data_IF_647529575939
#
_entry.id   IF_647529575939
#
_cell.length_a   1.000
_cell.length_b   1.000
_cell.length_c   1.000
_cell.angle_alpha   90.00
_cell.angle_beta   90.00
_cell.angle_gamma   90.00
#
_symmetry.space_group_name_H-M   'P 1'
#
loop_
_entity.id
_entity.type
_entity.pdbx_description
1 polymer ?
#
# COMPACT_ATOMS: atom_id res chain seq x y z
N UNK A 1 -5.88 2.31 7.56
CA UNK A 1 -4.62 0.65 7.42
C UNK A 1 -3.72 1.47 6.64
N UNK A 2 -2.09 1.18 7.55
CA UNK A 2 -0.81 1.30 6.86
C UNK A 2 -0.01 0.36 6.30
N UNK A 3 0.59 0.57 5.54
CA UNK A 3 1.80 -0.18 5.22
C UNK A 3 2.91 0.60 5.53
N UNK A 4 3.44 -0.13 5.93
CA UNK A 4 5.31 0.41 6.22
C UNK A 4 6.65 -0.40 6.27
N UNK A 5 7.57 0.02 5.59
CA UNK A 5 8.59 -0.64 4.90
C UNK A 5 10.06 0.07 5.62
N UNK A 6 10.53 -0.93 6.00
CA UNK A 6 12.20 -0.11 6.47
C UNK A 6 13.48 -1.44 6.00
N UNK A 7 14.10 -1.32 6.65
CA UNK A 7 15.46 -2.87 6.44
C UNK A 7 15.15 -3.74 7.08
N UNK A 8 14.99 -2.79 8.68
CA UNK A 8 15.31 -3.94 9.66
C UNK A 8 13.93 -3.46 10.41
N UNK A 9 13.30 -4.28 11.67
CA UNK A 9 12.54 -4.29 12.48
C UNK A 9 12.69 -3.32 13.89
N UNK A 10 14.36 -4.23 13.92
CA UNK A 10 14.56 -3.87 15.36
C UNK A 10 15.70 -2.23 15.49
N UNK A 11 15.83 -1.75 14.28
CA UNK A 11 16.86 -0.55 14.68
C UNK A 11 15.65 0.65 13.54
N UNK A 12 15.13 0.51 12.37
CA UNK A 12 14.50 1.04 11.05
C UNK A 12 12.91 1.17 11.40
N UNK A 13 12.68 0.87 12.58
CA UNK A 13 11.06 0.74 12.92
C UNK A 13 11.01 2.17 13.10
N UNK A 14 10.63 3.60 12.17
CA UNK A 14 10.55 4.06 12.66
C UNK A 14 9.22 4.57 13.10
N UNK A 15 8.53 5.21 14.65
CA UNK A 15 7.67 5.18 15.09
C UNK A 15 6.77 4.22 15.62
N UNK A 16 7.28 3.01 15.22
CA UNK A 16 7.19 1.64 15.85
C UNK A 16 6.20 1.66 16.97
N UNK A 17 6.83 2.33 18.44
CA UNK A 17 5.61 2.12 19.52
C UNK A 17 5.07 3.01 19.64
N UNK A 18 4.53 4.18 18.85
CA UNK A 18 3.43 5.01 18.66
C UNK A 18 2.80 4.36 17.56
N UNK A 19 2.98 3.87 16.51
CA UNK A 19 2.10 2.59 15.59
C UNK A 19 1.31 1.81 16.53
N UNK A 20 1.58 1.12 17.39
CA UNK A 20 1.33 0.20 18.21
C UNK A 20 0.25 0.57 19.32
N UNK A 21 0.63 1.79 19.86
CA UNK A 21 -0.26 2.59 20.48
C UNK A 21 -1.71 3.29 20.12
N UNK A 22 -1.79 3.53 18.76
CA UNK A 22 -2.33 4.15 18.05
C UNK A 22 -3.72 2.87 17.42
N UNK A 23 -2.65 2.04 17.44
CA UNK A 23 -3.34 0.44 17.10
C UNK A 23 -4.63 0.14 18.46
N UNK A 24 -3.82 -0.20 19.48
CA UNK A 24 -4.54 -0.12 20.91
C UNK A 24 -5.44 0.80 21.32
N UNK A 25 -5.53 2.12 20.10
CA UNK A 25 -6.43 3.08 21.15
C UNK A 25 -7.90 2.80 19.35
N UNK A 26 -7.97 2.04 18.59
CA UNK A 26 -8.10 1.83 17.79
C UNK A 26 -8.50 3.39 16.34
N UNK A 27 -7.41 3.92 17.00
CA UNK A 27 -7.28 4.66 15.37
C UNK A 27 -6.38 4.49 14.96
N UNK A 28 -5.64 3.60 14.51
CA UNK A 28 -4.75 2.71 13.59
C UNK A 28 -5.38 1.30 13.29
N UNK A 29 -6.62 0.81 12.38
CA UNK A 29 -7.02 -0.26 12.28
C UNK A 29 -6.41 -1.18 11.85
N UNK A 30 -5.61 -1.05 11.07
CA UNK A 30 -4.11 -1.79 10.81
C UNK A 30 -3.18 -1.92 10.43
N UNK A 31 -2.14 -2.31 10.06
CA UNK A 31 -0.86 -1.95 10.03
C UNK A 31 0.13 -3.50 9.43
N UNK A 32 0.54 -3.06 8.35
CA UNK A 32 1.36 -4.31 7.71
C UNK A 32 3.11 -3.67 7.53
N UNK A 33 3.91 -4.44 8.04
CA UNK A 33 5.07 -4.15 8.02
C UNK A 33 5.85 -4.86 6.58
N UNK A 34 6.79 -4.32 6.35
CA UNK A 34 7.72 -4.95 5.27
C UNK A 34 9.17 -4.60 5.87
N UNK A 35 9.79 -5.42 6.30
CA UNK A 35 11.29 -5.78 6.27
C UNK A 35 12.15 -6.41 5.73
N UNK A 36 13.02 -5.49 4.69
CA UNK A 36 13.58 -5.90 3.44
C UNK A 36 14.66 -6.57 3.45
N UNK A 37 15.43 -6.62 5.26
CA UNK A 37 16.28 -7.58 5.16
C UNK A 37 16.26 -8.64 6.45
N UNK A 38 15.48 -8.61 7.26
CA UNK A 38 15.41 -9.17 8.48
C UNK A 38 15.21 -10.80 7.52
N UNK A 39 15.37 -11.01 6.53
CA UNK A 39 15.18 -12.80 5.88
C UNK A 39 16.06 -12.24 4.62
N UNK A 40 16.27 -13.65 4.10
CA UNK A 40 17.12 -13.67 2.96
C UNK A 40 16.64 -13.23 1.51
N UNK A 41 15.18 -13.59 1.24
CA UNK A 41 14.13 -13.01 0.37
C UNK A 41 13.64 -11.07 0.88
N UNK A 42 13.98 -10.31 -0.18
CA UNK A 42 13.57 -8.95 -0.19
C UNK A 42 11.97 -8.74 0.21
N UNK A 43 11.21 -8.56 1.58
CA UNK A 43 10.38 -8.23 1.39
C UNK A 43 9.68 -6.47 1.47
N UNK A 44 9.19 -6.21 0.74
CA UNK A 44 8.49 -4.97 0.49
C UNK A 44 7.07 -4.43 0.71
N UNK A 45 6.73 -3.03 0.04
CA UNK A 45 5.10 -2.53 0.64
C UNK A 45 4.38 -3.01 -0.43
N UNK A 46 4.86 -3.50 -1.72
CA UNK A 46 3.87 -3.82 -2.71
C UNK A 46 3.97 -5.33 -2.45
N UNK A 47 4.95 -6.16 -1.83
CA UNK A 47 4.40 -7.49 -1.34
C UNK A 47 3.17 -7.86 -0.32
N UNK A 48 3.23 -7.08 0.73
CA UNK A 48 2.39 -7.09 1.82
C UNK A 48 1.25 -6.31 0.84
N UNK A 49 1.20 -5.57 -0.01
CA UNK A 49 -0.07 -5.29 -0.59
C UNK A 49 -0.93 -6.15 -1.38
N UNK A 50 -0.14 -7.23 -2.36
CA UNK A 50 -0.04 -8.60 -2.41
C UNK A 50 -1.14 -9.63 -1.40
N UNK A 51 -0.48 -9.80 -1.14
CA UNK A 51 -0.76 -10.85 0.18
C UNK A 51 -2.42 -10.59 0.40
N UNK A 52 -2.43 -9.19 0.54
CA UNK A 52 -3.41 -8.35 1.40
C UNK A 52 -4.54 -7.96 -0.07
N UNK A 53 -4.81 -8.01 -1.21
CA UNK A 53 -5.04 -7.70 -2.91
C UNK A 53 -6.65 -7.68 -2.84
N UNK A 54 -7.17 -8.79 -1.90
CA UNK A 54 -8.57 -8.60 -2.17
C UNK A 54 -9.45 -7.99 -1.22
N UNK A 55 -8.79 -7.39 0.18
CA UNK A 55 -9.31 -6.28 0.86
C UNK A 55 -9.18 -5.01 0.92
N UNK A 56 -8.28 -4.98 0.05
CA UNK A 56 -6.88 -3.97 -0.35
C UNK A 56 -8.08 -2.98 -1.66
N UNK A 57 -8.65 -4.33 -2.19
CA UNK A 57 -10.09 -3.98 -3.86
C UNK A 57 -11.05 -3.84 -2.80
N UNK A 58 -11.57 -4.45 -1.93
CA UNK A 58 -12.77 -3.88 -1.03
C UNK A 58 -13.14 -2.59 -1.09
N UNK A 59 -11.99 -2.21 0.06
CA UNK A 59 -11.79 -0.79 0.20
C UNK A 59 -12.13 -0.05 -0.27
N UNK A 60 -11.38 0.15 -1.55
CA UNK A 60 -11.44 0.87 -3.06
C UNK A 60 -12.55 1.17 -3.96
N UNK A 61 -13.51 -0.31 -3.94
CA UNK A 61 -14.50 -0.22 -4.63
C UNK A 61 -15.70 -0.01 -4.13
N UNK A 62 -15.57 -0.87 -2.80
CA UNK A 62 -17.06 -0.58 -2.68
C UNK A 62 -17.26 0.25 -1.46
N UNK A 63 -15.88 0.53 -0.87
CA UNK A 63 -15.91 1.32 0.53
C UNK A 63 -15.42 2.85 0.26
N UNK A 64 -15.20 2.80 -0.77
CA UNK A 64 -14.67 4.31 -1.76
C UNK A 64 -13.16 5.21 -1.19
N UNK A 65 -12.55 4.09 -0.17
CA UNK A 65 -11.53 4.79 0.26
C UNK A 65 -10.61 5.14 -0.71
N UNK A 66 -9.31 6.60 0.03
CA UNK A 66 -8.65 7.38 -0.43
C UNK A 66 -7.49 6.08 -0.46
N UNK A 67 -6.41 6.10 -0.96
CA UNK A 67 -4.90 5.84 -1.27
C UNK A 67 -3.65 6.66 -1.42
N UNK A 68 -2.75 6.57 -0.59
CA UNK A 68 -1.88 7.73 -0.64
C UNK A 68 -0.50 6.62 -0.49
N UNK A 69 0.04 7.52 -1.02
CA UNK A 69 2.01 7.12 -1.36
C UNK A 69 2.94 7.83 -0.80
N UNK A 70 3.72 7.44 -0.12
CA UNK A 70 4.66 9.11 0.24
C UNK A 70 6.14 7.81 0.05
N UNK A 71 7.62 8.60 -0.07
CA UNK A 71 8.86 8.14 -0.16
C UNK A 71 9.31 8.63 -1.41
N UNK A 72 10.61 7.16 -1.73
CA UNK A 72 10.68 7.05 -2.75
C UNK A 72 10.23 7.01 -4.65
N UNK A 73 10.20 8.40 -4.74
CA UNK A 73 9.64 8.79 -6.17
C UNK A 73 10.35 7.55 -7.38
N UNK A 74 11.33 6.81 -7.39
CA UNK A 74 12.05 6.27 -8.67
C UNK A 74 11.65 4.73 -8.09
N UNK A 75 12.05 4.09 -7.22
CA UNK A 75 11.23 3.01 -7.23
C UNK A 75 10.16 2.48 -6.62
N UNK A 76 10.04 2.72 -5.38
CA UNK A 76 9.07 2.47 -4.12
C UNK A 76 7.67 3.02 -5.06
N UNK A 77 7.85 4.46 -5.42
CA UNK A 77 6.19 4.84 -6.06
C UNK A 77 5.91 3.75 -7.04
N UNK A 78 6.98 3.33 -8.02
CA UNK A 78 6.46 3.05 -9.26
C UNK A 78 5.73 1.39 -9.38
N UNK A 79 6.52 0.64 -8.00
CA UNK A 79 5.90 -0.83 -7.81
C UNK A 79 4.48 -0.85 -6.98
N UNK A 80 4.32 0.45 -6.17
CA UNK A 80 3.15 0.28 -5.43
C UNK A 80 2.03 0.54 -6.99
N UNK A 81 2.25 1.59 -7.47
CA UNK A 81 1.36 1.80 -8.75
C UNK A 81 1.13 0.74 -9.63
N UNK A 82 2.23 -0.14 -9.68
CA UNK A 82 1.98 -1.09 -10.90
C UNK A 82 1.38 -2.30 -10.20
N UNK A 83 1.56 -2.74 -8.63
CA UNK A 83 1.05 -3.23 -7.61
C UNK A 83 -0.78 -3.33 -7.39
N UNK A 84 -1.07 -1.90 -7.63
CA UNK A 84 -2.21 -1.23 -7.29
C UNK A 84 -3.22 -1.62 -8.68
N UNK A 85 -2.49 -1.57 -9.93
CA UNK A 85 -3.30 -1.84 -10.92
C UNK A 85 -2.99 -3.57 -10.92
N UNK A 86 -2.44 -4.54 -10.75
CA UNK A 86 -3.05 -5.73 -11.06
C UNK A 86 -3.63 -6.12 -9.61
N UNK A 87 -3.62 -5.70 -8.16
CA UNK A 87 -4.84 -5.84 -7.48
C UNK A 87 -6.42 -5.61 -8.28
N UNK A 88 -6.04 -4.27 -8.94
CA UNK A 88 -7.94 -4.03 -9.80
C UNK A 88 -8.13 -4.84 -10.93
N UNK A 89 -7.11 -5.24 -11.22
CA UNK A 89 -6.76 -6.49 -12.33
C UNK A 89 -7.30 -7.87 -12.17
N UNK A 90 -6.78 -7.92 -11.47
CA UNK A 90 -7.14 -9.50 -10.43
C UNK A 90 -8.29 -9.74 -9.60
N UNK A 91 -8.62 -8.53 -8.51
CA UNK A 91 -9.57 -8.65 -7.75
C UNK A 91 -11.16 -8.46 -8.38
N UNK A 92 -10.62 -6.76 -9.28
CA UNK A 92 -11.56 -6.59 -9.61
C UNK A 92 -11.99 -6.99 -11.31
N UNK A 93 -11.48 -8.14 -11.44
CA UNK A 93 -11.79 -9.03 -12.97
C UNK A 93 -11.83 -7.93 -14.27
N UNK A 94 -10.69 -7.23 -14.22
CA UNK A 94 -10.87 -6.06 -15.08
C UNK A 94 -9.68 -6.51 -16.07
N UNK A 95 -9.80 -5.93 -17.04
CA UNK A 95 -8.17 -5.96 -17.97
C UNK A 95 -7.52 -5.03 -18.09
N UNK A 96 -6.06 -5.05 -18.48
CA UNK A 96 -5.51 -4.43 -18.28
C UNK A 96 -5.84 -2.72 -18.39
N UNK A 97 -6.35 -2.87 -19.51
CA UNK A 97 -6.57 -1.29 -19.78
C UNK A 97 -7.66 -0.41 -18.79
N UNK A 98 -8.82 -1.02 -18.55
CA UNK A 98 -9.91 -1.16 -17.44
C UNK A 98 -9.29 -0.60 -16.08
N UNK A 99 -8.07 -1.71 -16.01
CA UNK A 99 -7.07 -1.81 -14.82
C UNK A 99 -6.48 -0.14 -14.58
N UNK A 100 -5.78 0.60 -15.40
CA UNK A 100 -5.34 1.92 -15.84
C UNK A 100 -6.35 2.48 -16.05
N UNK A 101 -6.94 2.81 -16.79
CA UNK A 101 -8.29 3.40 -16.40
C UNK A 101 -8.93 3.88 -15.30
N UNK A 102 -9.56 2.97 -14.30
CA UNK A 102 -9.87 2.88 -12.98
C UNK A 102 -8.90 3.38 -12.03
N UNK A 103 -7.42 2.97 -11.68
CA UNK A 103 -6.69 4.25 -11.18
C UNK A 103 -5.97 5.37 -11.91
N UNK A 104 -6.69 5.78 -12.87
CA UNK A 104 -6.41 7.28 -13.43
C UNK A 104 -7.48 8.04 -12.95
N UNK A 105 -8.75 7.32 -12.98
CA UNK A 105 -9.94 7.97 -12.25
C UNK A 105 -9.84 8.05 -10.86
N UNK A 106 -9.25 6.88 -10.00
CA UNK A 106 -8.70 7.44 -8.41
C UNK A 106 -8.05 8.59 -8.49
N UNK A 107 -7.12 9.02 -9.36
CA UNK A 107 -5.95 10.22 -9.14
C UNK A 107 -6.83 11.23 -9.60
N UNK A 108 -7.99 11.58 -10.96
CA UNK A 108 -9.08 12.52 -11.10
C UNK A 108 -10.04 12.79 -10.05
N UNK A 109 -9.97 11.96 -9.56
CA UNK A 109 -10.99 12.35 -7.90
C UNK A 109 -10.58 11.98 -6.92
N UNK A 110 -9.11 12.30 -7.16
CA UNK A 110 -8.13 12.63 -5.75
C UNK A 110 -8.21 12.33 -4.54
N UNK A 111 -8.73 10.86 -5.09
CA UNK A 111 -8.60 9.57 -4.25
C UNK A 111 -7.63 9.00 -4.15
N UNK A 112 -6.29 9.17 -5.05
CA UNK A 112 -5.02 8.23 -4.95
C UNK A 112 -4.42 9.11 -5.15
N UNK A 113 -3.68 10.26 -4.10
CA UNK A 113 -2.52 10.76 -3.91
C UNK A 113 -0.95 10.30 -3.41
N UNK A 114 -0.02 11.20 -4.30
CA UNK A 114 1.55 10.88 -4.76
C UNK A 114 2.03 12.25 -3.67
N UNK A 115 3.12 12.08 -2.57
CA UNK A 115 3.87 12.52 -1.85
C UNK A 115 5.38 12.11 -2.24
N UNK A 116 6.12 11.86 -2.93
CA UNK A 116 7.21 11.10 -3.49
C UNK A 116 7.93 12.19 -4.03
N UNK A 117 9.49 11.97 -3.85
CA UNK A 117 10.70 12.74 -3.69
C UNK A 117 11.68 11.83 -4.55
#
# INVERSE_FOLDING_TARGET
>A
WLFFGSQHEKCDFAYGDEFEAFKKEGILTRLDCAWSRDQPQKIYVQHKMLENAAEIWKWLDAEGAYFFVCGDARRMAKDVDATLRKIVQGQGGKSPEEANEYVEKLKSDKRYKRDVY
#
